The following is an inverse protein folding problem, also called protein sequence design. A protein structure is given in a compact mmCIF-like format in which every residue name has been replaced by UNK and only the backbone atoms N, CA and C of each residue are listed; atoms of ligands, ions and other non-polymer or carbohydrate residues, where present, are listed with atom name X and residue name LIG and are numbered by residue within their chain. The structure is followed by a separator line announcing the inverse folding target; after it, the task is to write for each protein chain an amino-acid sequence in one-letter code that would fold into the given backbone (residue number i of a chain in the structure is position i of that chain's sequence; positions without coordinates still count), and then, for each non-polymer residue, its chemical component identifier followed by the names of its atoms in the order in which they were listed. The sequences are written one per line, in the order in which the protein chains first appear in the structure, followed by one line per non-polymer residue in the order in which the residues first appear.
data_IF_987656197059
#
_entry.id   IF_987656197059
#
_cell.length_a   1.000
_cell.length_b   1.000
_cell.length_c   1.000
_cell.angle_alpha   90.00
_cell.angle_beta   90.00
_cell.angle_gamma   90.00
#
_symmetry.space_group_name_H-M   'P 1'
#
loop_
_entity.id
_entity.type
_entity.pdbx_description
1 polymer ?
#
# COMPACT_ATOMS: atom_id res chain seq x y z
N UNK A 1 9.71 12.42 -9.99
CA UNK A 1 9.05 12.31 -8.51
C UNK A 1 7.59 12.19 -9.30
N UNK A 2 7.37 11.69 -9.80
CA UNK A 2 5.90 11.84 -10.53
C UNK A 2 4.87 11.29 -9.74
N UNK A 3 5.06 10.30 -9.06
CA UNK A 3 3.96 9.41 -8.93
C UNK A 3 3.10 10.50 -7.03
N UNK A 4 4.07 11.38 -6.85
CA UNK A 4 3.53 12.07 -6.06
C UNK A 4 2.32 13.07 -6.23
N UNK A 5 2.53 13.28 -7.73
CA UNK A 5 1.87 14.44 -8.14
C UNK A 5 -0.22 14.25 -8.12
N UNK A 6 -0.19 12.88 -8.10
CA UNK A 6 -1.62 12.28 -8.44
C UNK A 6 -2.20 12.01 -6.87
N UNK A 7 -1.68 12.41 -5.73
CA UNK A 7 -1.62 12.52 -5.07
C UNK A 7 -2.77 13.87 -4.18
N UNK A 8 -4.07 13.52 -3.75
CA UNK A 8 -4.99 14.87 -3.45
C UNK A 8 -4.76 15.71 -2.04
N UNK A 9 -3.15 15.43 -1.92
CA UNK A 9 -2.85 15.71 -0.50
C UNK A 9 -1.50 16.22 -0.21
N UNK A 10 -0.72 16.98 0.40
CA UNK A 10 0.87 17.46 0.26
C UNK A 10 1.61 16.06 0.64
N UNK A 11 1.83 15.64 -0.79
CA UNK A 11 2.31 14.05 -0.30
C UNK A 11 3.96 14.14 -0.39
N UNK A 12 4.62 15.19 -1.06
CA UNK A 12 6.05 15.54 -0.49
C UNK A 12 6.21 15.44 1.22
N UNK A 13 5.19 16.08 1.65
CA UNK A 13 5.04 16.24 3.10
C UNK A 13 4.86 15.09 3.99
N UNK A 14 4.26 14.14 3.45
CA UNK A 14 3.99 12.55 4.05
C UNK A 14 5.21 11.81 3.51
N UNK A 15 5.78 12.17 2.30
CA UNK A 15 7.05 11.30 1.97
C UNK A 15 8.03 12.06 2.85
N UNK A 16 8.55 13.30 3.34
CA UNK A 16 9.82 13.73 3.94
C UNK A 16 9.73 13.27 5.35
N UNK A 17 8.57 12.68 6.20
CA UNK A 17 7.52 12.34 7.85
C UNK A 17 8.10 10.95 7.66
N UNK A 18 7.83 9.91 6.09
CA UNK A 18 8.27 8.88 6.28
C UNK A 18 10.35 8.89 6.41
N UNK A 19 10.67 9.25 5.53
CA UNK A 19 12.18 9.20 5.32
C UNK A 19 12.80 9.59 6.87
N UNK A 20 12.35 11.00 7.21
CA UNK A 20 12.86 10.73 8.76
C UNK A 20 12.85 10.18 10.02
N UNK A 21 11.57 9.13 10.12
CA UNK A 21 11.34 8.05 10.26
C UNK A 21 11.81 6.52 10.05
N UNK A 22 12.70 6.57 9.10
CA UNK A 22 13.31 5.96 8.49
C UNK A 22 12.44 4.26 7.75
N UNK A 23 11.28 4.60 7.59
CA UNK A 23 10.12 4.01 6.82
C UNK A 23 10.29 3.54 5.53
N UNK A 24 10.93 4.28 4.67
CA UNK A 24 11.17 4.63 3.27
C UNK A 24 12.38 5.00 2.97
N UNK A 25 13.17 5.44 1.67
CA UNK A 25 14.22 5.84 1.61
C UNK A 25 14.43 6.36 0.03
N UNK A 26 14.75 7.05 -0.08
CA UNK A 26 15.27 7.58 -2.24
C UNK A 26 16.29 6.66 -2.14
N UNK A 27 15.98 5.66 -3.38
CA UNK A 27 17.38 5.12 -4.03
C UNK A 27 18.22 5.79 -4.41
N UNK A 28 19.47 5.89 -5.29
CA UNK A 28 20.04 6.54 -6.04
C UNK A 28 19.07 6.21 -7.57
N UNK A 29 18.74 5.98 -8.01
CA UNK A 29 17.89 5.89 -9.13
C UNK A 29 16.60 6.64 -8.86
N UNK A 30 16.24 7.48 -8.04
CA UNK A 30 15.39 8.11 -7.49
C UNK A 30 14.12 7.33 -7.00
N UNK A 31 13.91 6.20 -7.28
CA UNK A 31 12.92 5.09 -6.37
C UNK A 31 12.62 5.46 -5.14
N UNK A 32 11.52 5.64 -4.82
CA UNK A 32 11.11 5.30 -3.06
C UNK A 32 11.36 4.01 -3.00
N UNK A 33 12.23 3.41 -2.05
CA UNK A 33 11.84 2.02 -1.76
C UNK A 33 11.52 2.08 -0.08
N UNK A 34 11.49 1.02 0.23
CA UNK A 34 10.90 0.44 1.72
C UNK A 34 11.66 -1.22 2.15
N UNK A 35 12.38 -1.25 3.37
CA UNK A 35 12.59 -2.47 3.94
C UNK A 35 11.47 -3.75 3.81
N UNK A 36 12.02 -4.49 3.60
CA UNK A 36 10.89 -6.04 3.03
C UNK A 36 10.56 -5.90 4.14
N UNK A 37 10.81 -5.91 5.54
CA UNK A 37 10.70 -6.39 7.01
C UNK A 37 9.13 -5.23 7.38
N UNK A 38 9.48 -4.03 6.63
CA UNK A 38 8.47 -2.64 6.84
C UNK A 38 7.80 -2.85 5.93
N UNK A 39 7.54 -3.40 4.56
CA UNK A 39 6.98 -3.63 3.83
C UNK A 39 6.01 -4.77 4.42
N UNK A 40 6.36 -6.00 5.29
CA UNK A 40 5.44 -7.48 5.04
C UNK A 40 5.03 -7.05 6.83
N UNK A 41 5.50 -5.55 7.46
CA UNK A 41 4.76 -5.84 8.73
C UNK A 41 3.19 -4.62 8.31
N UNK A 42 3.50 -3.64 7.22
CA UNK A 42 2.44 -3.30 6.49
C UNK A 42 1.15 -3.57 6.12
N UNK A 43 1.95 -4.89 5.21
CA UNK A 43 1.16 -6.00 4.76
C UNK A 43 0.14 -6.77 5.96
N UNK A 44 1.00 -7.13 6.83
CA UNK A 44 0.10 -7.91 7.60
C UNK A 44 -0.67 -7.27 8.87
N UNK A 45 -0.55 -5.43 9.02
CA UNK A 45 -1.40 -4.98 9.81
C UNK A 45 -3.08 -5.12 9.06
N UNK A 46 -2.48 -4.62 7.74
CA UNK A 46 -4.06 -4.42 7.00
C UNK A 46 -4.61 -5.81 6.42
N UNK A 47 -3.97 -6.75 6.60
CA UNK A 47 -4.59 -8.33 6.47
C UNK A 47 -5.33 -8.65 7.72
N UNK A 48 -4.52 -8.30 8.88
CA UNK A 48 -5.14 -8.12 10.35
C UNK A 48 -6.61 -7.55 10.78
N UNK A 49 -6.91 -6.52 10.28
CA UNK A 49 -7.59 -5.64 10.40
C UNK A 49 -9.43 -5.55 9.89
N UNK A 50 -9.33 -6.45 8.77
CA UNK A 50 -10.53 -6.81 8.21
C UNK A 50 -10.68 -8.35 7.39
N UNK A 51 -11.68 -8.34 7.19
CA UNK A 51 -11.69 -10.13 5.88
C UNK A 51 -11.14 -9.16 4.39
N UNK A 52 -11.56 -10.17 3.83
CA UNK A 52 -10.33 -9.99 2.31
C UNK A 52 -11.07 -8.60 1.39
N UNK A 53 -12.86 -8.88 1.23
CA UNK A 53 -13.07 -7.85 0.59
C UNK A 53 -13.26 -6.21 1.36
N UNK A 54 -13.31 -6.25 2.67
CA UNK A 54 -13.63 -4.90 3.07
C UNK A 54 -12.27 -4.54 3.64
N UNK A 55 -11.07 -5.07 3.01
CA UNK A 55 -9.80 -4.34 3.31
C UNK A 55 -9.69 -3.48 2.05
N UNK A 56 -8.90 -1.99 2.53
CA UNK A 56 -8.89 -1.30 1.83
C UNK A 56 -7.47 -1.46 0.27
N UNK A 57 -6.77 -2.45 0.40
CA UNK A 57 -5.68 -3.18 -0.45
C UNK A 57 -5.77 -4.19 -0.42
N UNK A 58 -5.82 -5.38 -1.64
CA UNK A 58 -5.18 -6.28 -1.89
C UNK A 58 -4.00 -6.58 -2.94
N UNK A 59 -3.40 -7.51 -2.43
CA UNK A 59 -1.97 -7.72 -3.30
C UNK A 59 -1.65 -9.58 -3.29
N UNK A 60 -2.39 -10.23 -2.89
CA UNK A 60 -2.24 -11.61 -3.13
C UNK A 60 -3.46 -12.02 -3.87
N UNK A 61 -3.22 -13.04 -5.03
CA UNK A 61 -4.02 -13.35 -5.76
C UNK A 61 -4.76 -13.78 -5.35
N UNK A 62 -4.54 -14.89 -4.76
CA UNK A 62 -6.10 -15.46 -3.74
C UNK A 62 -7.45 -15.22 -3.43
N UNK A 63 -6.72 -14.13 -2.31
CA UNK A 63 -7.82 -13.13 -1.79
C UNK A 63 -8.35 -12.10 -2.69
N UNK A 64 -7.76 -12.07 -3.99
CA UNK A 64 -8.19 -10.84 -4.78
C UNK A 64 -9.21 -11.93 -5.66
N UNK A 65 -9.18 -13.34 -6.05
CA UNK A 65 -9.76 -14.35 -6.50
C UNK A 65 -10.88 -14.47 -5.75
N UNK A 66 -10.73 -14.69 -4.46
CA UNK A 66 -12.32 -14.79 -3.58
C UNK A 66 -12.95 -13.78 -3.65
N UNK A 67 -12.50 -12.52 -3.43
CA UNK A 67 -13.36 -11.31 -3.70
C UNK A 67 -14.02 -11.03 -4.85
N UNK A 68 -12.96 -11.60 -5.98
CA UNK A 68 -14.18 -11.42 -7.35
C UNK A 68 -15.11 -12.00 -7.38
N UNK A 69 -14.98 -13.53 -7.01
CA UNK A 69 -15.92 -14.53 -7.00
C UNK A 69 -16.96 -14.22 -6.14
N UNK A 70 -17.01 -14.13 -5.29
CA UNK A 70 -17.72 -14.21 -4.18
C UNK A 70 -18.05 -12.43 -4.63
N UNK A 71 -18.00 -11.88 -5.13
CA UNK A 71 -18.33 -9.51 -5.11
C UNK A 71 -18.47 -9.19 -3.66
N UNK A 72 -17.60 -9.68 -3.39
CA UNK A 72 -17.05 -8.90 -1.63
C UNK A 72 -16.65 -7.80 -1.50
N UNK A 73 -16.01 -7.21 -2.69
CA UNK A 73 -14.88 -6.52 -2.65
C UNK A 73 -15.85 -4.87 -2.22
N UNK A 74 -15.32 -4.07 -1.49
CA UNK A 74 -15.98 -2.31 -1.46
C UNK A 74 -15.08 -1.77 -2.24
N UNK A 75 -15.86 -0.49 -2.73
CA UNK A 75 -15.46 0.64 -3.50
C UNK A 75 -14.24 1.53 -2.81
N UNK A 76 -13.62 0.55 -1.94
CA UNK A 76 -12.22 1.16 -1.40
C UNK A 76 -11.43 0.35 -1.60
N UNK A 77 -11.54 -0.68 -2.21
CA UNK A 77 -10.65 -1.81 -2.56
C UNK A 77 -9.72 -1.31 -3.26
N UNK A 78 -8.56 -1.60 -3.38
CA UNK A 78 -7.50 -1.01 -4.36
C UNK A 78 -6.45 -2.46 -4.86
N UNK A 79 -6.52 -2.78 -6.09
CA UNK A 79 -5.53 -4.09 -6.38
C UNK A 79 -3.99 -3.33 -6.39
N UNK A 80 -3.37 -3.91 -5.51
CA UNK A 80 -1.74 -3.45 -6.03
C UNK A 80 -0.97 -4.42 -6.96
N UNK A 81 -0.56 -4.27 -8.09
CA UNK A 81 0.23 -5.30 -9.11
C UNK A 81 1.72 -4.51 -8.94
#
# INVERSE_FOLDING_TARGET
MQILESCDFPAEYGLSILIDKSLVFISSHNKIQMHDLIQDMGKYVVKMQKDPGERSRLWLAEDFEEVMVNNTGTKAMEAIW
#
